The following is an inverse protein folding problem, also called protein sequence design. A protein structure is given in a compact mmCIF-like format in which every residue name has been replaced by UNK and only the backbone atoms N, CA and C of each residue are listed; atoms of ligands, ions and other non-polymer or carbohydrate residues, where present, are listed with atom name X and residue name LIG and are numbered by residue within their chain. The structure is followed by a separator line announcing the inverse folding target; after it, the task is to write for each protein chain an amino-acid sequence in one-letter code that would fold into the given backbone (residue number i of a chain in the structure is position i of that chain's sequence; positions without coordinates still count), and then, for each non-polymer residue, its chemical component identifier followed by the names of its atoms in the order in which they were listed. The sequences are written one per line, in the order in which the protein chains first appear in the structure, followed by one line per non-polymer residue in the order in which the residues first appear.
data_IF_981707639207
#
_entry.id   IF_981707639207
#
_cell.length_a   1.000
_cell.length_b   1.000
_cell.length_c   1.000
_cell.angle_alpha   90.00
_cell.angle_beta   90.00
_cell.angle_gamma   90.00
#
_symmetry.space_group_name_H-M   'P 1'
#
loop_
_entity.id
_entity.type
_entity.pdbx_description
1 polymer ?
#
# COMPACT_ATOMS: atom_id res chain seq x y z
N UNK A 1 -14.44 16.18 9.42
CA UNK A 1 -14.89 16.10 8.04
C UNK A 1 -13.71 15.79 6.93
N UNK A 2 -12.37 14.99 7.19
CA UNK A 2 -11.42 15.01 6.69
C UNK A 2 -11.78 15.70 5.30
N UNK A 3 -11.05 16.61 4.55
CA UNK A 3 -11.14 17.10 3.42
C UNK A 3 -10.02 16.29 2.50
N UNK A 4 -11.37 15.13 1.99
CA UNK A 4 -10.56 15.37 0.54
C UNK A 4 -10.77 16.05 -0.56
N UNK A 5 -9.67 17.10 0.16
CA UNK A 5 -9.45 18.14 -1.57
C UNK A 5 -9.53 17.70 -2.54
N UNK A 6 -10.63 18.77 -3.23
CA UNK A 6 -11.00 18.67 -4.97
C UNK A 6 -9.31 18.23 -5.55
N UNK A 7 -8.99 17.08 -5.80
CA UNK A 7 -7.67 16.61 -6.27
C UNK A 7 -7.80 17.63 -7.97
N UNK A 8 -6.97 17.84 -7.68
CA UNK A 8 -7.07 19.06 -9.15
C UNK A 8 -6.76 17.85 -10.00
N UNK A 9 -7.64 17.62 -11.55
CA UNK A 9 -7.36 16.33 -12.57
C UNK A 9 -5.99 16.89 -13.11
N UNK A 10 -5.16 17.56 -12.59
CA UNK A 10 -3.92 18.08 -13.23
C UNK A 10 -2.78 16.83 -12.73
N UNK A 11 -2.95 17.05 -11.27
CA UNK A 11 -2.15 16.09 -10.55
C UNK A 11 -2.47 14.57 -10.84
N UNK A 12 -3.28 14.14 -11.26
CA UNK A 12 -3.61 12.52 -11.38
C UNK A 12 -2.77 12.03 -12.16
N UNK A 13 -2.54 10.93 -11.88
CA UNK A 13 -1.49 9.96 -13.05
C UNK A 13 -2.37 9.79 -14.36
N UNK A 14 -1.80 9.43 -15.20
CA UNK A 14 -1.89 9.79 -17.18
C UNK A 14 -2.64 8.18 -17.07
N UNK A 15 -2.44 7.08 -15.98
CA UNK A 15 -3.20 5.74 -16.19
C UNK A 15 -4.53 5.90 -15.43
N UNK A 16 -4.12 6.66 -14.56
CA UNK A 16 -5.93 6.92 -13.97
C UNK A 16 -6.97 7.29 -14.76
N UNK A 17 -6.49 8.43 -15.28
CA UNK A 17 -7.31 9.49 -15.86
C UNK A 17 -7.91 8.56 -17.17
N UNK A 18 -6.81 7.64 -17.97
CA UNK A 18 -7.48 6.70 -19.00
C UNK A 18 -8.63 5.49 -18.16
N UNK A 19 -8.10 4.56 -17.28
CA UNK A 19 -9.24 3.82 -16.64
C UNK A 19 -10.15 4.46 -16.26
N UNK A 20 -10.28 5.63 -15.30
CA UNK A 20 -11.74 6.42 -15.10
C UNK A 20 -12.54 6.80 -16.43
N UNK A 21 -11.80 7.17 -17.51
CA UNK A 21 -12.48 7.68 -18.17
C UNK A 21 -13.21 8.99 -18.01
N UNK A 22 -12.47 9.85 -17.16
CA UNK A 22 -12.68 11.23 -16.68
C UNK A 22 -13.37 12.19 -17.61
N UNK A 23 -14.76 12.56 -17.47
CA UNK A 23 -15.28 13.66 -18.20
C UNK A 23 -14.71 15.25 -17.81
N UNK A 24 -14.87 16.15 -18.27
CA UNK A 24 -14.22 17.53 -17.90
C UNK A 24 -14.09 17.87 -16.47
N UNK A 25 -15.09 17.33 -16.34
CA UNK A 25 -16.05 18.29 -14.74
C UNK A 25 -15.90 16.82 -13.70
N UNK A 26 -15.77 15.85 -13.99
CA UNK A 26 -16.01 14.34 -13.10
C UNK A 26 -14.73 14.60 -12.48
N UNK A 27 -15.07 14.61 -10.87
CA UNK A 27 -13.73 13.91 -10.18
C UNK A 27 -13.60 12.47 -9.90
N UNK A 28 -12.56 12.13 -9.96
CA UNK A 28 -12.12 10.67 -9.97
C UNK A 28 -12.15 9.68 -8.14
N UNK A 29 -12.34 10.57 -7.87
CA UNK A 29 -12.72 10.36 -5.94
C UNK A 29 -14.41 9.81 -6.41
N UNK A 30 -15.29 10.59 -6.63
CA UNK A 30 -16.41 10.25 -7.15
C UNK A 30 -17.00 9.25 -7.82
N UNK A 31 -16.42 9.07 -9.04
CA UNK A 31 -16.14 8.04 -9.77
C UNK A 31 -15.67 6.51 -9.21
N UNK A 32 -14.41 6.67 -8.54
CA UNK A 32 -14.10 5.31 -8.02
C UNK A 32 -15.15 4.75 -6.44
N UNK A 33 -15.51 5.83 -6.12
CA UNK A 33 -16.28 5.53 -4.86
C UNK A 33 -17.64 4.66 -5.52
N UNK A 34 -18.59 5.57 -6.95
CA UNK A 34 -19.32 4.55 -7.39
C UNK A 34 -19.18 3.03 -7.98
N UNK A 35 -17.69 3.29 -7.94
CA UNK A 35 -17.05 1.79 -9.00
C UNK A 35 -16.79 0.76 -7.56
N UNK A 36 -16.89 1.15 -6.26
CA UNK A 36 -16.68 0.87 -5.15
C UNK A 36 -14.90 0.09 -4.92
N UNK A 37 -14.33 1.04 -6.02
CA UNK A 37 -12.77 0.88 -5.49
C UNK A 37 -12.34 1.26 -4.59
N UNK A 38 -12.96 2.19 -3.99
CA UNK A 38 -12.27 3.08 -2.68
C UNK A 38 -12.33 1.42 -1.41
N UNK A 39 -13.64 1.19 -1.96
CA UNK A 39 -14.13 0.19 -0.55
C UNK A 39 -12.99 -0.97 -0.61
N UNK A 40 -13.12 -1.66 -1.76
CA UNK A 40 -11.93 -2.85 -2.41
C UNK A 40 -10.08 -2.08 -2.35
N UNK A 41 -9.90 -1.00 -1.65
CA UNK A 41 -8.42 -0.89 -1.78
C UNK A 41 -8.20 -0.78 -0.22
N UNK A 42 -9.20 -0.01 0.45
CA UNK A 42 -9.33 0.10 1.63
C UNK A 42 -9.72 -1.82 2.61
N UNK A 43 -10.10 -2.16 1.66
CA UNK A 43 -10.80 -4.10 2.48
C UNK A 43 -9.10 -4.42 2.23
N UNK A 44 -8.16 -4.39 0.94
CA UNK A 44 -7.19 -4.83 0.67
C UNK A 44 -5.70 -4.53 1.62
N UNK A 45 -6.04 -3.53 1.87
CA UNK A 45 -5.61 -2.93 3.07
C UNK A 45 -5.04 -3.04 4.33
N UNK A 46 -6.45 -3.56 4.71
CA UNK A 46 -6.85 -4.00 6.17
C UNK A 46 -6.40 -5.78 6.23
N UNK A 47 -6.87 -6.40 5.18
CA UNK A 47 -6.68 -7.74 5.13
C UNK A 47 -5.04 -7.92 4.46
N UNK A 48 -4.52 -7.37 4.44
CA UNK A 48 -3.08 -7.07 4.27
C UNK A 48 -2.77 -8.51 2.84
N UNK A 49 -3.47 -7.95 2.22
CA UNK A 49 -3.15 -8.86 0.65
C UNK A 49 -2.49 -7.78 -0.46
N UNK A 50 -2.04 -6.61 0.18
CA UNK A 50 -1.04 -5.80 -0.71
C UNK A 50 -2.42 -5.16 -2.10
N UNK A 51 -1.73 -3.93 -2.56
CA UNK A 51 -2.22 -3.14 -3.62
C UNK A 51 -1.95 -3.65 -5.37
N UNK A 52 -2.44 -3.37 -6.40
CA UNK A 52 -1.50 -3.07 -7.42
C UNK A 52 -0.85 -2.17 -7.76
N UNK A 53 0.01 -1.76 -8.45
CA UNK A 53 0.27 -0.66 -9.01
C UNK A 53 -0.32 0.37 -9.36
N UNK A 54 -1.85 -0.22 -10.30
CA UNK A 54 -2.87 1.17 -10.74
C UNK A 54 -3.23 1.30 -9.24
N UNK A 55 -3.71 0.42 -7.94
CA UNK A 55 -4.28 0.71 -7.08
C UNK A 55 -3.80 1.40 -6.18
N UNK A 56 -2.44 1.65 -6.03
CA UNK A 56 -1.44 2.31 -5.14
C UNK A 56 -1.63 3.62 -5.79
N UNK A 57 -1.40 3.57 -6.88
CA UNK A 57 -1.61 5.16 -7.68
C UNK A 57 -3.23 5.65 -7.57
N UNK A 58 -4.25 5.13 -7.02
CA UNK A 58 -5.63 5.45 -7.16
C UNK A 58 -5.35 5.93 -5.87
N UNK A 59 -4.43 5.27 -4.84
CA UNK A 59 -4.61 5.51 -3.51
C UNK A 59 -3.86 6.73 -3.16
N UNK A 60 -2.91 6.97 -3.74
CA UNK A 60 -1.54 7.80 -3.75
C UNK A 60 -2.37 9.29 -4.07
N UNK A 61 -3.18 9.45 -5.24
CA UNK A 61 -4.17 10.35 -5.98
C UNK A 61 -5.07 10.88 -5.28
N UNK A 62 -5.78 9.90 -4.58
CA UNK A 62 -6.49 10.10 -2.94
C UNK A 62 -6.20 10.42 -1.78
N UNK A 63 -4.80 10.81 -1.25
CA UNK A 63 -4.33 10.91 -0.44
C UNK A 63 -4.70 9.66 0.52
N UNK A 64 -4.97 8.74 0.37
CA UNK A 64 -5.07 7.36 1.03
C UNK A 64 -3.69 6.84 1.83
N UNK A 65 -2.88 7.08 0.67
CA UNK A 65 -1.23 7.00 0.41
C UNK A 65 -0.25 8.12 0.55
N UNK A 66 0.90 7.43 0.42
CA UNK A 66 2.04 8.74 0.07
C UNK A 66 2.55 7.96 -0.84
N UNK A 67 3.73 8.28 -2.50
CA UNK A 67 3.78 7.34 -3.02
C UNK A 67 5.26 7.19 -2.91
N UNK A 68 5.68 7.56 -1.86
CA UNK A 68 6.81 7.11 -1.25
C UNK A 68 6.57 5.74 -0.17
N UNK A 69 5.46 5.38 0.02
CA UNK A 69 4.58 4.25 0.47
C UNK A 69 4.60 2.94 -0.46
N UNK A 70 4.97 3.08 -1.78
CA UNK A 70 4.90 2.11 -2.63
C UNK A 70 5.27 0.61 -2.27
N UNK A 71 6.52 1.28 -2.33
CA UNK A 71 7.45 -0.09 -1.81
C UNK A 71 6.67 -0.69 -0.64
N UNK A 72 6.03 -0.52 0.20
CA UNK A 72 4.99 -1.10 1.59
C UNK A 72 3.93 -1.99 0.80
N UNK A 73 3.22 -1.54 0.02
CA UNK A 73 1.80 -1.87 -0.63
C UNK A 73 1.79 -2.91 -1.67
N UNK A 74 3.06 -3.47 -2.03
CA UNK A 74 2.80 -4.19 -2.91
C UNK A 74 2.42 -5.58 -2.14
N UNK A 75 2.21 -6.37 -3.05
CA UNK A 75 1.28 -8.13 -2.36
C UNK A 75 2.55 -8.71 -1.71
N UNK A 76 3.56 -8.67 -2.26
CA UNK A 76 4.74 -9.46 -2.12
C UNK A 76 5.37 -8.77 -0.42
N UNK A 77 5.36 -7.53 0.08
CA UNK A 77 5.82 -6.66 1.10
C UNK A 77 4.47 -7.52 1.93
N UNK A 78 3.43 -7.05 1.70
CA UNK A 78 1.89 -7.36 2.60
C UNK A 78 2.03 -8.84 3.18
N UNK A 79 2.20 -9.66 2.24
CA UNK A 79 2.60 -11.28 2.60
C UNK A 79 3.88 -11.20 3.59
N UNK A 80 4.77 -10.72 3.29
CA UNK A 80 6.29 -11.03 4.14
C UNK A 80 5.95 -10.39 5.49
N UNK A 81 4.99 -9.19 5.71
CA UNK A 81 4.94 -8.40 6.76
C UNK A 81 3.76 -9.53 7.30
N UNK A 82 2.89 -9.99 6.51
CA UNK A 82 1.57 -11.10 7.46
C UNK A 82 2.70 -12.26 7.91
N UNK A 83 3.26 -12.98 7.13
CA UNK A 83 4.49 -14.49 7.43
C UNK A 83 5.14 -13.33 9.11
N UNK A 84 6.07 -12.19 8.85
CA UNK A 84 6.41 -11.67 10.08
C UNK A 84 5.88 -11.91 11.40
N UNK A 85 4.48 -10.99 11.19
CA UNK A 85 3.40 -10.74 12.18
C UNK A 85 3.09 -12.32 12.71
N UNK A 86 2.91 -13.57 12.18
CA UNK A 86 3.02 -14.80 12.63
C UNK A 86 3.67 -15.55 13.16
N UNK A 87 4.86 -15.31 12.58
CA UNK A 87 6.42 -15.62 13.33
C UNK A 87 6.22 -15.36 14.52
N UNK A 88 6.74 -13.51 14.80
CA UNK A 88 6.10 -12.92 16.23
C UNK A 88 5.19 -13.82 16.85
N UNK A 89 3.97 -13.78 16.74
CA UNK A 89 2.69 -14.23 17.45
C UNK A 89 3.28 -15.74 18.08
N UNK A 90 4.29 -16.58 17.39
CA UNK A 90 4.14 -17.78 17.43
C UNK A 90 5.57 -18.13 17.69
N UNK A 91 6.39 -16.91 18.70
CA UNK A 91 7.34 -16.93 19.01
C UNK A 91 8.74 -17.55 18.10
N UNK A 92 8.63 -18.07 17.02
CA UNK A 92 9.78 -17.88 15.91
C UNK A 92 10.46 -16.84 15.58
N UNK A 93 10.94 -16.44 16.64
CA UNK A 93 12.08 -15.49 16.17
C UNK A 93 13.30 -15.40 17.10
N UNK A 94 14.74 -15.22 16.95
CA UNK A 94 15.75 -15.21 17.77
C UNK A 94 15.78 -13.77 18.12
N UNK A 95 16.35 -13.91 19.24
CA UNK A 95 17.11 -12.51 19.83
C UNK A 95 18.47 -12.93 20.16
N UNK A 96 19.35 -11.47 19.66
CA UNK A 96 20.16 -11.26 20.00
C UNK A 96 20.43 -10.11 21.18
N UNK A 97 22.02 -10.33 21.96
CA UNK A 97 22.05 -9.84 23.42
C UNK A 97 22.46 -8.37 22.73
N UNK A 98 23.19 -8.41 21.37
CA UNK A 98 24.46 -7.20 20.80
C UNK A 98 24.12 -7.39 19.51
N UNK A 99 24.80 -6.28 18.33
CA UNK A 99 24.55 -6.55 17.03
C UNK A 99 25.56 -7.15 16.36
N UNK A 100 26.83 -7.33 17.70
CA UNK A 100 27.70 -8.30 16.65
C UNK A 100 27.49 -9.41 17.15
N UNK A 101 26.58 -10.46 17.75
CA UNK A 101 26.27 -11.30 17.80
C UNK A 101 25.36 -11.70 16.70
N UNK A 102 24.28 -10.61 16.27
CA UNK A 102 23.65 -10.81 14.93
C UNK A 102 24.10 -11.56 13.65
N UNK A 103 25.67 -10.05 13.63
CA UNK A 103 26.26 -10.42 12.29
C UNK A 103 27.09 -11.52 12.69
N UNK A 104 27.69 -11.87 13.51
CA UNK A 104 28.12 -13.27 13.77
C UNK A 104 27.83 -14.34 13.52
N UNK A 105 26.48 -14.31 13.46
CA UNK A 105 25.39 -15.37 13.45
C UNK A 105 25.17 -15.26 11.83
N UNK A 106 24.68 -13.90 11.36
CA UNK A 106 24.18 -14.45 9.80
C UNK A 106 25.56 -14.72 8.75
N UNK A 107 27.03 -14.28 9.63
CA UNK A 107 28.11 -15.00 8.66
C UNK A 107 28.48 -16.56 8.76
N UNK A 108 28.24 -16.85 9.32
CA UNK A 108 28.35 -18.44 9.95
C UNK A 108 26.94 -19.11 9.21
N UNK A 109 25.75 -18.45 8.77
CA UNK A 109 24.40 -19.07 7.80
C UNK A 109 24.43 -18.77 6.58
N UNK A 110 25.56 -17.55 6.21
CA UNK A 110 25.82 -17.52 4.85
C UNK A 110 26.77 -18.65 4.08
#
# INVERSE_FOLDING_TARGET
MTVLEKFSPDLLSKAIKERFGLAKDEEVYLKAVRLGVIEDIKRKMRERTGLTIEEMEIAADLGLIRRDQFWHWTPESQVSIKEGLEDLEAGRYETFDCVDALFSDHDRQA
#
